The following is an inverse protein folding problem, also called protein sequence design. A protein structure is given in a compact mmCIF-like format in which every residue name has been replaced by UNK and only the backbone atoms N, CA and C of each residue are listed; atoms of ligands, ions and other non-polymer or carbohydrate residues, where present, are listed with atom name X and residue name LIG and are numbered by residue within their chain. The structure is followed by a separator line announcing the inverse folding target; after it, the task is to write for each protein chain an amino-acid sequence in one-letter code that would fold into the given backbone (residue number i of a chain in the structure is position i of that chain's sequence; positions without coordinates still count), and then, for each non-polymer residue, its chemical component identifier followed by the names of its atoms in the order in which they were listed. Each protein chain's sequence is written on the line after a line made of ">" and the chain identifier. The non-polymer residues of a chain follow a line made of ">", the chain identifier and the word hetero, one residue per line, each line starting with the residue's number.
data_IF_697091665307
#
_entry.id   IF_697091665307
#
_cell.length_a   1.000
_cell.length_b   1.000
_cell.length_c   1.000
_cell.angle_alpha   90.00
_cell.angle_beta   90.00
_cell.angle_gamma   90.00
#
_symmetry.space_group_name_H-M   'P 1'
#
loop_
_entity.id
_entity.type
_entity.pdbx_description
1 polymer ?
#
# COMPACT_ATOMS: atom_id res chain seq x y z
N UNK A 1 16.70 -41.65 -28.49
CA UNK A 1 15.98 -40.47 -28.94
C UNK A 1 14.88 -41.08 -28.44
N UNK A 2 14.05 -40.39 -27.37
CA UNK A 2 12.29 -40.49 -27.20
C UNK A 2 11.86 -39.33 -27.32
N UNK A 3 11.11 -38.57 -27.99
CA UNK A 3 10.61 -37.30 -27.91
C UNK A 3 8.85 -37.94 -27.14
N UNK A 4 8.55 -37.14 -26.53
CA UNK A 4 7.23 -36.56 -26.34
C UNK A 4 6.86 -35.20 -25.60
N UNK A 5 6.14 -34.86 -26.56
CA UNK A 5 6.17 -33.41 -26.32
C UNK A 5 5.23 -32.43 -24.81
N UNK A 6 5.44 -31.26 -24.53
CA UNK A 6 4.58 -30.96 -23.47
C UNK A 6 3.16 -30.31 -24.16
N UNK A 7 2.48 -30.93 -23.90
CA UNK A 7 0.97 -30.14 -23.75
C UNK A 7 0.67 -29.14 -22.60
N UNK A 8 0.57 -28.20 -22.43
CA UNK A 8 -0.45 -27.59 -22.00
C UNK A 8 -1.89 -27.24 -21.68
N UNK A 9 -2.47 -27.75 -21.00
CA UNK A 9 -3.70 -27.67 -21.03
C UNK A 9 -4.42 -26.40 -20.42
N UNK A 10 -4.41 -25.11 -20.76
CA UNK A 10 -5.35 -24.55 -19.92
C UNK A 10 -6.84 -24.68 -19.70
N UNK A 11 -7.18 -24.27 -18.48
CA UNK A 11 -8.23 -24.22 -17.86
C UNK A 11 -9.00 -23.00 -18.22
N UNK A 12 -9.21 -22.43 -19.09
CA UNK A 12 -10.02 -21.81 -20.18
C UNK A 12 -10.59 -22.39 -20.69
N UNK A 13 -10.61 -23.59 -21.11
CA UNK A 13 -10.95 -24.21 -22.47
C UNK A 13 -12.30 -25.00 -22.46
N UNK A 14 -13.27 -25.15 -21.05
CA UNK A 14 -14.52 -25.65 -20.30
C UNK A 14 -15.26 -24.43 -20.02
N UNK A 15 -15.18 -23.76 -20.64
CA UNK A 15 -16.61 -22.94 -20.41
C UNK A 15 -17.42 -22.73 -21.62
N UNK A 16 -18.15 -23.33 -22.06
CA UNK A 16 -19.28 -22.87 -23.10
C UNK A 16 -20.10 -21.39 -23.43
N UNK A 17 -19.34 -20.86 -24.55
CA UNK A 17 -19.85 -19.64 -24.90
C UNK A 17 -21.12 -19.24 -24.31
N UNK A 18 -22.22 -20.46 -24.47
CA UNK A 18 -23.75 -20.76 -24.90
C UNK A 18 -24.17 -19.97 -23.37
N UNK A 19 -23.56 -20.40 -22.03
CA UNK A 19 -23.99 -20.50 -20.87
C UNK A 19 -23.54 -18.57 -20.39
N UNK A 20 -22.70 -18.39 -21.02
CA UNK A 20 -22.30 -16.60 -20.65
C UNK A 20 -23.63 -15.89 -21.79
N UNK A 21 -23.98 -16.16 -22.43
CA UNK A 21 -25.25 -15.46 -23.90
C UNK A 21 -25.94 -15.84 -22.71
N UNK A 22 -26.76 -16.82 -21.83
CA UNK A 22 -27.49 -16.79 -21.28
C UNK A 22 -27.72 -16.01 -19.71
N UNK A 23 -26.72 -15.72 -19.15
CA UNK A 23 -26.35 -14.95 -17.98
C UNK A 23 -26.34 -13.97 -18.46
N UNK A 24 -26.14 -13.26 -19.95
CA UNK A 24 -25.82 -11.79 -19.99
C UNK A 24 -27.83 -11.22 -20.23
N UNK A 25 -28.29 -12.15 -20.81
CA UNK A 25 -29.51 -11.68 -21.05
C UNK A 25 -30.81 -11.98 -19.71
N UNK A 26 -30.46 -12.61 -18.60
CA UNK A 26 -30.84 -12.38 -17.46
C UNK A 26 -30.49 -11.10 -16.75
N UNK A 27 -29.40 -10.72 -16.60
CA UNK A 27 -29.07 -9.48 -15.91
C UNK A 27 -29.43 -8.38 -16.70
N UNK A 28 -29.86 -8.85 -18.20
CA UNK A 28 -30.15 -7.58 -18.92
C UNK A 28 -31.74 -6.88 -18.51
N UNK A 29 -32.44 -8.13 -18.34
CA UNK A 29 -33.98 -8.02 -17.63
C UNK A 29 -34.13 -7.65 -17.00
N UNK A 30 -33.28 -7.90 -15.41
CA UNK A 30 -33.17 -7.13 -14.43
C UNK A 30 -33.08 -5.82 -14.41
N UNK A 31 -32.25 -5.66 -15.13
CA UNK A 31 -31.99 -4.15 -15.25
C UNK A 31 -32.86 -2.91 -16.17
N UNK A 32 -33.72 -3.71 -16.70
CA UNK A 32 -34.33 -3.20 -17.59
C UNK A 32 -36.14 -2.73 -16.48
N UNK A 33 -36.15 -3.51 -15.19
CA UNK A 33 -37.00 -3.49 -14.48
C UNK A 33 -36.75 -2.12 -13.90
N UNK A 34 -35.53 -2.07 -13.32
CA UNK A 34 -34.91 -1.13 -12.53
C UNK A 34 -34.87 0.51 -13.12
N UNK A 35 -34.69 0.49 -14.01
CA UNK A 35 -34.95 1.74 -14.53
C UNK A 35 -36.38 2.28 -15.50
N UNK A 36 -37.96 1.41 -14.87
CA UNK A 36 -38.59 1.58 -15.31
C UNK A 36 -39.59 1.80 -14.16
N UNK A 37 -38.66 2.44 -12.75
CA UNK A 37 -39.24 2.90 -11.74
C UNK A 37 -38.87 4.22 -11.55
N UNK A 38 -37.86 4.74 -11.98
CA UNK A 38 -37.77 6.04 -11.62
C UNK A 38 -37.80 7.26 -12.53
N UNK A 39 -38.72 6.67 -13.64
CA UNK A 39 -39.37 7.51 -14.71
C UNK A 39 -40.31 8.29 -14.42
N UNK A 40 -41.20 7.99 -12.79
CA UNK A 40 -42.65 8.09 -12.45
C UNK A 40 -42.73 9.63 -11.44
N UNK A 41 -41.34 10.00 -11.63
CA UNK A 41 -41.68 11.72 -10.96
C UNK A 41 -41.58 12.74 -11.31
N UNK A 42 -41.26 13.12 -12.56
CA UNK A 42 -40.75 14.18 -13.64
C UNK A 42 -41.79 13.79 -14.71
N UNK A 43 -43.25 14.97 -14.42
CA UNK A 43 -44.02 14.88 -15.25
C UNK A 43 -45.28 15.84 -14.44
N UNK A 44 -45.36 17.09 -13.96
CA UNK A 44 -46.26 17.82 -14.51
C UNK A 44 -45.89 19.05 -14.47
N UNK A 45 -46.10 20.31 -15.18
CA UNK A 45 -46.82 21.58 -15.54
C UNK A 45 -45.92 22.32 -16.16
N UNK A 46 -45.93 21.99 -17.89
CA UNK A 46 -46.15 22.70 -18.67
C UNK A 46 -45.81 24.39 -18.39
N UNK A 47 -45.54 24.84 -19.40
CA UNK A 47 -45.40 26.23 -20.11
C UNK A 47 -46.14 27.71 -19.79
N UNK A 48 -45.84 28.58 -19.48
CA UNK A 48 -46.40 29.77 -20.17
C UNK A 48 -45.48 30.80 -20.24
N UNK A 49 -45.06 31.42 -21.35
CA UNK A 49 -44.56 32.66 -21.94
C UNK A 49 -45.18 34.31 -21.25
N UNK A 50 -44.60 35.05 -20.95
CA UNK A 50 -44.91 36.90 -21.08
C UNK A 50 -43.55 37.48 -20.67
N UNK A 51 -43.41 38.36 -21.65
CA UNK A 51 -41.97 39.26 -21.17
C UNK A 51 -42.67 40.24 -20.16
N UNK A 52 -42.41 41.09 -19.26
CA UNK A 52 -41.92 42.50 -19.11
C UNK A 52 -40.83 42.72 -18.46
N UNK A 53 -39.96 43.75 -18.66
CA UNK A 53 -39.74 44.67 -18.13
C UNK A 53 -38.87 45.08 -16.88
N UNK A 54 -37.64 45.34 -16.49
CA UNK A 54 -36.76 46.21 -15.63
C UNK A 54 -37.11 45.96 -14.44
N UNK A 55 -35.93 45.44 -13.69
CA UNK A 55 -34.95 46.28 -12.56
C UNK A 55 -33.46 45.25 -12.77
N UNK A 56 -33.09 45.76 -12.95
CA UNK A 56 -31.31 45.62 -12.22
C UNK A 56 -31.18 46.12 -10.93
N UNK A 57 -31.33 45.70 -9.69
CA UNK A 57 -29.99 45.78 -8.98
C UNK A 57 -29.93 44.22 -8.39
N UNK A 58 -28.94 43.66 -8.28
CA UNK A 58 -27.70 44.32 -7.33
C UNK A 58 -26.55 43.00 -7.41
N UNK A 59 -25.60 43.79 -7.31
CA UNK A 59 -24.28 42.88 -7.27
C UNK A 59 -24.37 41.98 -5.51
N UNK A 60 -24.67 40.57 -5.71
CA UNK A 60 -24.85 39.82 -4.50
C UNK A 60 -23.06 39.65 -4.21
N UNK A 61 -22.77 40.78 -3.59
CA UNK A 61 -21.02 40.09 -3.03
C UNK A 61 -21.28 38.96 -2.21
N UNK A 62 -21.22 37.68 -2.52
CA UNK A 62 -21.49 36.70 -1.75
C UNK A 62 -19.65 36.56 -1.19
N UNK A 63 -19.86 37.68 0.03
CA UNK A 63 -19.02 37.84 1.35
C UNK A 63 -18.86 36.05 1.42
N UNK A 64 -18.22 35.04 0.89
CA UNK A 64 -17.28 33.81 1.26
C UNK A 64 -17.13 34.20 2.43
N UNK A 65 -17.31 33.70 3.33
CA UNK A 65 -17.10 33.01 4.71
C UNK A 65 -15.16 32.64 4.77
N UNK A 66 -14.62 34.04 4.59
CA UNK A 66 -13.48 33.55 4.27
C UNK A 66 -12.29 32.81 4.89
N UNK A 67 -13.17 32.34 6.18
CA UNK A 67 -12.24 31.99 7.92
C UNK A 67 -12.25 30.39 7.31
N UNK A 68 -13.04 29.65 7.09
CA UNK A 68 -12.65 28.47 6.65
C UNK A 68 -11.98 28.21 5.70
N UNK A 69 -11.69 28.87 4.60
CA UNK A 69 -11.60 28.23 2.95
C UNK A 69 -10.19 28.71 3.56
N UNK A 70 -9.78 29.62 4.18
CA UNK A 70 -7.80 29.96 4.69
C UNK A 70 -7.44 28.78 5.55
N UNK A 71 -8.40 28.28 6.00
CA UNK A 71 -8.02 26.76 7.28
C UNK A 71 -7.58 25.93 6.45
N UNK A 72 -9.07 25.24 5.77
CA UNK A 72 -9.06 24.70 4.84
C UNK A 72 -7.92 24.29 3.70
N UNK A 73 -7.15 25.59 3.06
CA UNK A 73 -6.20 25.37 2.24
C UNK A 73 -4.58 25.06 3.41
N UNK A 74 -4.72 25.77 4.28
CA UNK A 74 -3.58 25.44 4.90
C UNK A 74 -3.72 23.92 5.37
N UNK A 75 -4.75 23.23 5.99
CA UNK A 75 -4.57 21.78 6.20
C UNK A 75 -4.31 21.32 5.29
N UNK A 76 -4.69 21.64 3.75
CA UNK A 76 -4.39 20.82 2.73
C UNK A 76 -2.77 20.38 2.24
N UNK A 77 -2.21 22.09 2.50
CA UNK A 77 -1.02 22.19 2.34
C UNK A 77 -0.19 21.40 3.64
N UNK A 78 -0.16 21.73 4.71
CA UNK A 78 0.19 21.25 5.88
C UNK A 78 0.79 19.14 5.44
N UNK A 79 -0.51 18.31 4.95
CA UNK A 79 -0.66 17.22 4.31
C UNK A 79 -0.06 16.74 3.44
N UNK A 80 0.41 17.73 2.37
CA UNK A 80 1.08 17.53 1.31
C UNK A 80 2.93 17.75 1.85
N UNK A 81 2.71 18.56 2.60
CA UNK A 81 4.43 18.48 3.28
C UNK A 81 4.77 17.48 4.31
N UNK A 82 4.03 16.72 4.84
CA UNK A 82 3.78 15.62 5.77
C UNK A 82 4.39 14.53 4.71
N UNK A 83 3.68 14.65 3.65
CA UNK A 83 4.01 13.19 2.46
C UNK A 83 4.99 13.67 2.22
N UNK A 84 5.74 14.95 1.34
CA UNK A 84 6.72 14.93 1.10
C UNK A 84 7.80 14.73 1.54
N UNK A 85 7.89 15.04 3.24
CA UNK A 85 8.54 15.06 4.20
C UNK A 85 8.73 13.00 4.45
N UNK A 86 7.36 12.27 4.12
CA UNK A 86 7.86 10.68 4.33
C UNK A 86 8.34 10.43 3.26
N UNK A 87 8.09 10.89 2.68
CA UNK A 87 8.83 10.55 1.07
C UNK A 87 10.30 10.91 1.14
N UNK A 88 10.37 11.82 1.48
CA UNK A 88 12.30 12.13 1.19
C UNK A 88 12.79 11.37 2.58
N UNK A 89 12.37 10.89 3.83
CA UNK A 89 12.83 9.82 4.93
C UNK A 89 12.61 8.57 4.18
N UNK A 90 11.97 7.96 3.57
CA UNK A 90 11.90 6.75 2.71
C UNK A 90 12.78 7.33 1.98
N UNK A 91 12.99 7.62 0.91
CA UNK A 91 14.53 7.88 0.14
C UNK A 91 16.02 8.11 0.61
N UNK A 92 16.11 8.26 1.81
CA UNK A 92 17.10 8.67 2.59
C UNK A 92 17.41 8.28 3.93
N UNK A 93 17.32 7.14 3.99
CA UNK A 93 17.40 6.41 5.26
C UNK A 93 18.92 7.10 6.10
N UNK A 94 19.62 7.36 5.61
CA UNK A 94 20.82 7.99 7.02
C UNK A 94 20.25 9.65 7.03
N UNK A 95 19.70 10.27 7.70
CA UNK A 95 19.72 11.43 8.45
C UNK A 95 20.04 11.29 9.75
N UNK A 96 21.54 11.67 9.61
CA UNK A 96 22.39 12.00 10.68
C UNK A 96 21.83 12.97 11.36
N UNK A 97 21.71 12.99 12.71
CA UNK A 97 20.67 13.25 13.69
C UNK A 97 22.15 14.19 14.35
N UNK A 98 22.77 14.98 13.97
CA UNK A 98 23.63 15.91 14.38
C UNK A 98 23.05 17.94 14.11
N UNK A 99 21.94 17.87 14.85
CA UNK A 99 21.05 18.93 14.44
C UNK A 99 20.16 19.31 15.58
N UNK A 100 20.22 18.51 16.68
CA UNK A 100 19.36 18.41 18.38
C UNK A 100 20.13 17.73 19.15
N UNK A 101 21.54 18.14 19.17
CA UNK A 101 22.27 18.05 20.51
C UNK A 101 22.99 19.24 21.08
N UNK A 102 22.67 20.23 21.64
CA UNK A 102 22.47 21.13 22.49
C UNK A 102 22.17 20.70 24.10
N UNK A 103 22.23 19.86 24.38
CA UNK A 103 22.39 19.14 26.17
C UNK A 103 23.90 18.06 26.03
N UNK A 104 24.57 19.14 26.62
CA UNK A 104 25.16 18.93 27.50
C UNK A 104 25.30 17.71 27.99
N UNK A 105 25.66 16.73 27.24
CA UNK A 105 25.74 15.07 28.64
C UNK A 105 27.42 14.86 28.37
N UNK A 106 27.85 15.26 29.66
CA UNK A 106 29.60 14.97 29.94
C UNK A 106 29.49 13.21 29.82
N UNK A 107 29.71 12.41 28.81
CA UNK A 107 30.44 11.28 28.73
C UNK A 107 32.14 11.35 28.00
N UNK A 108 32.60 11.76 29.07
CA UNK A 108 34.58 11.14 28.78
C UNK A 108 34.45 9.96 28.41
N UNK A 109 35.55 9.75 27.42
CA UNK A 109 36.61 8.65 26.78
C UNK A 109 35.99 7.86 26.54
N UNK A 110 36.39 6.85 25.20
CA UNK A 110 36.11 6.35 25.42
C UNK A 110 35.19 4.97 24.61
N UNK A 111 35.06 5.27 23.09
CA UNK A 111 34.24 4.03 22.50
C UNK A 111 34.22 3.94 21.08
N UNK A 112 35.78 4.30 20.53
CA UNK A 112 35.86 4.03 19.17
C UNK A 112 35.96 2.25 19.35
N UNK A 113 34.84 1.87 19.46
CA UNK A 113 34.86 0.57 19.00
C UNK A 113 33.75 0.51 18.18
N UNK A 114 34.46 0.28 16.72
CA UNK A 114 33.09 -0.32 15.69
C UNK A 114 33.10 -1.45 16.50
N UNK A 115 31.60 -1.64 17.03
CA UNK A 115 30.79 -2.82 17.63
C UNK A 115 30.32 -3.36 16.54
N UNK A 116 30.90 -4.71 15.98
CA UNK A 116 30.57 -5.40 15.10
C UNK A 116 29.27 -6.00 15.69
N UNK A 117 28.37 -5.31 15.50
CA UNK A 117 27.08 -5.78 16.25
C UNK A 117 27.25 -7.18 16.45
N UNK A 118 27.38 -8.29 16.34
CA UNK A 118 27.48 -9.59 16.82
C UNK A 118 26.64 -10.14 17.59
N UNK A 119 26.02 -11.30 17.15
CA UNK A 119 25.41 -12.73 18.33
C UNK A 119 26.28 -13.11 18.88
N UNK A 120 25.86 -13.84 20.09
CA UNK A 120 26.20 -14.50 20.76
C UNK A 120 27.28 -15.41 20.42
N UNK A 121 27.59 -16.14 18.96
CA UNK A 121 28.53 -16.87 18.47
C UNK A 121 29.13 -16.39 17.53
N UNK A 122 29.43 -15.19 17.47
CA UNK A 122 30.20 -13.87 16.73
C UNK A 122 29.82 -14.18 15.49
N UNK A 123 28.79 -14.58 15.15
CA UNK A 123 27.88 -13.97 13.41
C UNK A 123 27.98 -12.83 14.02
N UNK A 124 28.54 -12.31 12.48
CA UNK A 124 27.62 -10.61 12.11
C UNK A 124 26.25 -10.37 12.38
N UNK A 125 26.01 -9.33 12.54
CA UNK A 125 24.51 -8.87 12.21
C UNK A 125 24.57 -8.90 11.19
N UNK A 126 23.14 -9.61 10.34
CA UNK A 126 22.14 -9.62 9.08
C UNK A 126 23.19 -11.43 8.35
N UNK A 127 23.80 -11.99 9.10
CA UNK A 127 24.80 -13.30 8.40
C UNK A 127 24.34 -14.02 8.97
N UNK A 128 24.66 -15.17 8.24
CA UNK A 128 24.19 -16.70 8.73
C UNK A 128 25.34 -17.56 9.42
N UNK A 129 25.03 -17.94 10.70
CA UNK A 129 25.76 -18.48 11.57
C UNK A 129 26.79 -20.17 11.14
N UNK A 130 27.36 -20.08 11.31
CA UNK A 130 28.16 -21.51 11.01
C UNK A 130 27.43 -22.44 11.68
N UNK A 131 26.64 -22.43 12.39
CA UNK A 131 25.63 -23.28 12.65
C UNK A 131 24.59 -23.09 12.12
N UNK A 132 24.65 -24.14 10.93
CA UNK A 132 23.19 -23.80 10.46
C UNK A 132 21.91 -24.34 11.73
N UNK A 133 20.70 -23.72 11.53
CA UNK A 133 19.79 -22.75 10.04
C UNK A 133 19.80 -21.37 10.79
N UNK A 134 20.73 -20.86 11.69
CA UNK A 134 20.84 -20.05 12.85
C UNK A 134 21.65 -18.75 11.94
N UNK A 135 20.58 -17.80 11.77
CA UNK A 135 20.48 -16.35 11.43
C UNK A 135 20.71 -15.36 12.19
N UNK A 136 21.49 -14.22 12.24
CA UNK A 136 22.12 -13.69 12.96
C UNK A 136 21.24 -12.16 12.94
N UNK A 137 20.05 -11.80 14.10
CA UNK A 137 19.27 -10.84 13.58
C UNK A 137 19.22 -9.73 14.97
N UNK A 138 19.47 -8.58 15.06
CA UNK A 138 19.82 -7.43 16.02
C UNK A 138 20.13 -8.37 17.76
N UNK A 139 21.29 -9.12 17.51
CA UNK A 139 22.06 -9.52 18.01
C UNK A 139 21.61 -10.84 18.89
N UNK A 140 19.96 -11.42 18.02
CA UNK A 140 19.91 -13.07 18.66
C UNK A 140 19.85 -13.55 17.55
N UNK A 141 19.83 -14.81 17.38
CA UNK A 141 20.16 -15.72 16.88
C UNK A 141 18.67 -16.66 16.49
N UNK A 142 18.46 -16.33 15.35
CA UNK A 142 16.69 -17.20 14.61
C UNK A 142 17.20 -17.82 13.98
N UNK A 143 16.18 -19.25 13.92
CA UNK A 143 16.04 -20.49 12.78
C UNK A 143 16.08 -19.37 11.25
N UNK A 144 16.62 -19.49 10.37
CA UNK A 144 16.52 -19.25 8.88
C UNK A 144 16.67 -20.10 8.21
N UNK A 145 16.10 -21.22 8.42
CA UNK A 145 16.74 -22.21 7.40
C UNK A 145 16.33 -22.08 6.02
N UNK A 146 15.05 -21.00 5.09
CA UNK A 146 15.30 -20.69 4.43
C UNK A 146 16.26 -19.64 3.42
N UNK A 147 16.92 -18.89 4.66
CA UNK A 147 17.82 -18.22 4.30
C UNK A 147 19.41 -18.88 4.33
N UNK A 148 19.57 -19.55 5.37
CA UNK A 148 21.12 -20.09 5.65
C UNK A 148 21.18 -21.43 5.23
N UNK A 149 20.30 -22.39 4.53
CA UNK A 149 20.19 -23.83 4.66
C UNK A 149 20.30 -24.06 5.92
N UNK A 150 20.02 -25.86 5.38
CA UNK A 150 20.10 -26.93 6.52
C UNK A 150 21.82 -27.35 6.35
N UNK A 151 22.02 -28.14 7.55
CA UNK A 151 22.93 -29.15 7.53
C UNK A 151 22.92 -30.43 6.65
N UNK A 152 24.03 -30.90 6.54
CA UNK A 152 23.85 -32.28 5.87
C UNK A 152 22.83 -33.24 6.67
N UNK A 153 22.08 -34.28 5.70
CA UNK A 153 21.24 -34.94 6.15
C UNK A 153 20.20 -34.72 6.72
N UNK A 154 19.25 -33.23 6.22
CA UNK A 154 18.61 -31.96 6.80
C UNK A 154 17.93 -31.62 5.81
N UNK A 155 16.59 -31.60 5.35
CA UNK A 155 15.65 -30.93 4.58
C UNK A 155 15.34 -29.63 4.84
N UNK A 156 15.21 -28.73 4.47
CA UNK A 156 14.34 -27.51 4.38
C UNK A 156 12.54 -27.71 5.11
N UNK A 157 12.20 -27.40 5.94
CA UNK A 157 10.66 -26.96 6.49
C UNK A 157 10.73 -25.59 7.00
N UNK A 158 10.22 -25.39 5.90
CA UNK A 158 9.92 -23.93 5.82
C UNK A 158 11.20 -23.27 6.91
N UNK A 159 10.93 -22.41 8.43
CA UNK A 159 12.43 -21.78 8.40
C UNK A 159 13.46 -23.01 9.45
N UNK A 160 12.83 -24.02 9.55
CA UNK A 160 13.67 -24.83 10.48
C UNK A 160 14.09 -26.63 9.41
N UNK A 161 14.86 -27.14 9.90
CA UNK A 161 15.27 -28.36 9.52
C UNK A 161 14.76 -29.39 9.95
N UNK A 162 14.55 -30.03 9.12
CA UNK A 162 14.27 -31.67 9.32
C UNK A 162 14.75 -32.82 8.92
N UNK A 163 15.64 -34.08 9.68
CA UNK A 163 16.47 -34.80 9.43
C UNK A 163 15.00 -35.70 8.40
N UNK A 164 16.28 -36.05 7.29
CA UNK A 164 16.06 -36.95 5.87
C UNK A 164 15.46 -38.35 6.32
#
# INVERSE_FOLDING_TARGET
>A
MVERGKKKVNLSDFFDEDLKAELKKEIKEELKKELKEDALKESSREEVKKEEIFEKPAKKNLKVKNKYTRVLVILVILILVLDLFSLYFYYKPHFNLNFLGSMKSKISEGYSSITTHKCNDGTPYDQCSVKKPYYCYDGELLKKAATCGCPEGYKLSFQDCRKI
#
